data_IF_974781563433
#
_entry.id   IF_974781563433
#
_cell.length_a   1.000
_cell.length_b   1.000
_cell.length_c   1.000
_cell.angle_alpha   90.00
_cell.angle_beta   90.00
_cell.angle_gamma   90.00
#
_symmetry.space_group_name_H-M   'P 1'
#
loop_
_entity.id
_entity.type
_entity.pdbx_description
1 polymer ?
#
# COMPACT_ATOMS: atom_id res chain seq x y z
N UNK A 1 24.65 18.53 13.38
CA UNK A 1 23.83 20.00 12.40
C UNK A 1 22.46 18.54 12.10
N UNK A 2 21.84 18.75 12.32
CA UNK A 2 20.81 19.25 13.91
C UNK A 2 19.45 18.60 14.05
N UNK A 3 19.41 18.03 15.50
CA UNK A 3 18.17 17.70 15.94
C UNK A 3 16.78 18.85 15.50
N UNK A 4 16.94 19.73 15.57
CA UNK A 4 15.71 20.96 15.18
C UNK A 4 15.66 20.73 13.78
N UNK A 5 16.39 19.99 12.57
CA UNK A 5 15.64 19.19 11.30
C UNK A 5 14.52 18.38 11.54
N UNK A 6 14.53 17.01 12.41
CA UNK A 6 14.21 16.25 12.78
C UNK A 6 13.08 16.81 13.70
N UNK A 7 13.18 17.96 14.35
CA UNK A 7 12.32 18.76 15.26
C UNK A 7 10.56 19.19 14.22
N UNK A 8 11.27 19.92 13.10
CA UNK A 8 10.25 20.24 11.53
C UNK A 8 9.52 18.86 11.50
N UNK A 9 9.59 17.93 11.78
CA UNK A 9 8.78 16.74 11.91
C UNK A 9 7.59 16.58 12.88
N UNK A 10 7.81 17.38 13.85
CA UNK A 10 6.89 17.63 14.98
C UNK A 10 5.09 18.59 14.19
N UNK A 11 4.95 18.02 13.03
CA UNK A 11 3.60 18.35 12.47
C UNK A 11 2.88 17.67 12.97
N UNK A 12 1.68 17.90 13.53
CA UNK A 12 0.67 16.81 14.14
C UNK A 12 0.32 15.52 13.88
N UNK A 13 1.38 15.17 14.44
CA UNK A 13 1.62 13.70 13.88
C UNK A 13 -0.15 13.18 14.22
N UNK A 14 -0.64 12.12 13.52
CA UNK A 14 -1.54 11.81 13.75
C UNK A 14 -0.93 10.51 14.31
N UNK A 15 -1.28 9.86 15.68
CA UNK A 15 -0.96 9.00 16.18
C UNK A 15 -1.36 7.44 15.64
N UNK A 16 -3.17 7.58 15.51
CA UNK A 16 -3.63 6.67 15.07
C UNK A 16 -3.31 6.36 13.36
N UNK A 17 -2.67 7.38 12.89
CA UNK A 17 -2.19 6.75 11.44
C UNK A 17 -1.24 6.09 11.39
N UNK A 18 -0.05 6.39 12.34
CA UNK A 18 1.23 5.35 12.15
C UNK A 18 0.56 4.09 12.79
N UNK A 19 -0.06 3.99 13.84
CA UNK A 19 -0.76 2.65 14.39
C UNK A 19 -1.62 1.73 13.47
N UNK A 20 -2.16 2.10 12.65
CA UNK A 20 -3.07 1.77 11.77
C UNK A 20 -2.42 1.34 9.89
N UNK A 21 -1.48 2.53 9.74
CA UNK A 21 -0.30 1.83 8.92
C UNK A 21 0.16 0.82 9.46
N UNK A 22 0.68 0.67 10.94
CA UNK A 22 1.59 -0.45 11.15
C UNK A 22 1.02 -2.03 11.61
N UNK A 23 -0.63 -1.92 11.32
CA UNK A 23 -1.23 -2.99 11.17
C UNK A 23 -1.58 -3.42 10.07
N UNK A 24 -1.91 -2.22 8.75
CA UNK A 24 -1.82 -2.14 7.58
C UNK A 24 -0.40 -3.17 6.91
N UNK A 25 0.90 -2.48 6.96
CA UNK A 25 2.08 -3.35 6.60
C UNK A 25 2.16 -4.75 7.46
N UNK A 26 2.22 -4.76 8.20
CA UNK A 26 2.15 -6.49 8.75
C UNK A 26 0.84 -7.40 8.33
N UNK A 27 0.21 -6.76 7.54
CA UNK A 27 -0.76 -7.37 7.28
C UNK A 27 -0.34 -7.56 5.34
N UNK A 28 0.11 -7.22 4.75
CA UNK A 28 0.90 -7.02 3.31
C UNK A 28 2.39 -8.25 3.76
N UNK A 29 2.90 -7.51 5.20
CA UNK A 29 4.09 -8.69 5.13
C UNK A 29 2.95 -10.10 5.21
N UNK A 30 2.52 -10.62 5.86
CA UNK A 30 1.55 -11.58 6.29
C UNK A 30 1.24 -12.70 5.05
N UNK A 31 0.56 -11.23 3.77
CA UNK A 31 0.05 -12.16 2.56
C UNK A 31 1.03 -12.19 1.52
N UNK A 32 2.35 -11.78 1.73
CA UNK A 32 3.62 -12.02 1.21
C UNK A 32 4.10 -13.41 1.64
N UNK A 33 4.41 -13.21 2.99
CA UNK A 33 5.07 -14.39 4.07
C UNK A 33 4.41 -15.91 3.70
N UNK A 34 3.05 -16.13 3.31
CA UNK A 34 2.74 -17.24 2.95
C UNK A 34 2.52 -18.38 2.06
N UNK A 35 4.02 -17.83 1.36
CA UNK A 35 4.26 -19.13 0.29
C UNK A 35 4.46 -20.66 0.56
N UNK A 36 4.23 -21.46 1.76
CA UNK A 36 4.17 -22.53 1.87
C UNK A 36 2.92 -22.28 2.90
N UNK A 37 1.91 -22.73 2.23
CA UNK A 37 0.81 -21.99 2.99
C UNK A 37 -0.34 -23.48 2.68
N UNK A 38 -0.92 -24.20 3.87
CA UNK A 38 -2.43 -25.00 3.89
C UNK A 38 -3.00 -24.64 3.60
N UNK A 39 -4.87 -25.55 3.35
CA UNK A 39 -5.52 -24.53 2.73
C UNK A 39 -6.15 -23.26 3.76
N UNK A 40 -6.46 -23.67 5.30
CA UNK A 40 -7.03 -22.83 6.00
C UNK A 40 -6.06 -21.51 6.25
N UNK A 41 -4.89 -21.30 6.11
CA UNK A 41 -4.24 -20.12 5.63
C UNK A 41 -4.19 -19.75 4.40
N UNK A 42 -4.57 -20.03 3.52
CA UNK A 42 -4.34 -19.81 1.97
C UNK A 42 -5.28 -19.11 2.37
N UNK A 43 -6.67 -19.15 2.54
CA UNK A 43 -7.87 -18.56 2.50
C UNK A 43 -8.32 -17.78 3.54
N UNK A 44 -7.00 -17.28 5.09
CA UNK A 44 -7.13 -16.48 5.22
C UNK A 44 -5.95 -15.31 4.72
N UNK A 45 -5.48 -15.74 4.09
CA UNK A 45 -4.26 -14.69 3.03
C UNK A 45 -5.42 -14.21 1.98
N UNK A 46 -6.11 -15.13 0.98
CA UNK A 46 -6.70 -14.20 0.43
C UNK A 46 -7.88 -13.08 0.86
N UNK A 47 -8.44 -13.84 2.09
CA UNK A 47 -9.14 -12.60 2.80
C UNK A 47 -8.40 -11.28 3.21
N UNK A 48 -7.17 -11.65 3.76
CA UNK A 48 -6.20 -10.22 3.72
C UNK A 48 -6.03 -9.48 2.55
N UNK A 49 -6.05 -10.19 1.31
CA UNK A 49 -5.83 -9.99 -0.21
C UNK A 49 -7.27 -8.64 -0.74
N UNK A 50 -8.05 -8.98 0.13
CA UNK A 50 -9.22 -8.20 -0.46
C UNK A 50 -9.20 -6.74 -0.34
N UNK A 51 -8.68 -6.52 1.22
CA UNK A 51 -8.74 -4.95 1.64
C UNK A 51 -7.19 -4.14 2.31
N UNK A 52 -6.60 -5.27 2.47
CA UNK A 52 -4.78 -4.60 3.05
C UNK A 52 -4.55 -3.36 1.72
N UNK A 53 -4.64 -3.97 0.59
CA UNK A 53 -4.14 -2.86 -0.21
C UNK A 53 -5.55 -1.64 -0.35
N UNK A 54 -5.81 -1.98 -0.32
CA UNK A 54 -7.30 -0.58 -0.19
C UNK A 54 -7.47 -0.16 0.94
N UNK A 55 -6.72 -0.33 1.88
CA UNK A 55 -6.29 0.60 3.12
C UNK A 55 -5.12 1.26 3.05
N UNK A 56 -3.91 0.67 2.26
CA UNK A 56 -3.22 1.39 2.46
C UNK A 56 -3.16 2.63 1.59
N UNK A 57 -3.98 2.55 0.54
CA UNK A 57 -4.70 3.48 -0.47
C UNK A 57 -5.05 4.40 0.06
N UNK A 58 -5.93 3.90 0.82
CA UNK A 58 -6.94 4.78 2.06
C UNK A 58 -6.20 5.23 3.21
N UNK A 59 -5.27 5.11 3.45
CA UNK A 59 -4.31 5.70 4.51
C UNK A 59 -3.30 6.68 3.78
N UNK A 60 -3.14 6.36 2.31
CA UNK A 60 -2.06 7.25 1.09
C UNK A 60 -3.18 8.49 1.13
N UNK A 61 -4.55 8.33 0.80
CA UNK A 61 -5.01 9.68 0.89
C UNK A 61 -5.42 10.54 1.88
N UNK A 62 -5.14 9.65 2.82
CA UNK A 62 -5.57 10.65 4.22
C UNK A 62 -3.89 11.45 4.20
N UNK A 63 -2.64 10.64 4.37
CA UNK A 63 -1.46 11.59 4.33
C UNK A 63 -1.08 12.38 3.05
N UNK A 64 -2.14 12.55 2.15
CA UNK A 64 -2.22 13.31 0.77
C UNK A 64 -2.69 14.40 1.02
N UNK A 65 -4.20 14.41 1.90
CA UNK A 65 -4.45 15.57 1.69
C UNK A 65 -3.88 16.39 2.79
N UNK A 66 -2.98 16.01 3.87
CA UNK A 66 -2.20 16.70 4.72
C UNK A 66 -1.03 17.14 3.81
N UNK A 67 -0.49 16.59 2.71
CA UNK A 67 0.06 17.55 1.73
C UNK A 67 -0.06 18.62 0.91
N UNK A 68 -1.54 18.42 0.27
CA UNK A 68 -2.48 19.42 -0.59
C UNK A 68 -2.32 20.85 0.28
N UNK A 69 -2.55 20.74 1.38
CA UNK A 69 -2.58 22.17 2.14
C UNK A 69 -1.37 22.85 2.64
N UNK A 70 0.22 22.32 1.56
CA UNK A 70 0.68 23.24 2.05
C UNK A 70 1.26 23.74 0.45
N UNK A 71 0.52 23.73 -0.26
CA UNK A 71 0.91 24.13 -1.81
C UNK A 71 1.36 23.55 -2.44
N UNK A 72 1.79 23.99 -4.00
CA UNK A 72 1.88 23.33 -5.05
C UNK A 72 3.55 22.46 -5.32
N UNK A 73 4.02 23.40 -4.98
CA UNK A 73 5.63 23.33 -4.30
C UNK A 73 5.76 21.82 -4.10
N UNK A 74 5.69 21.50 -2.29
CA UNK A 74 5.12 20.52 -1.71
C UNK A 74 4.58 19.17 -2.26
N UNK A 75 3.41 19.53 -2.73
CA UNK A 75 2.93 18.70 -3.87
C UNK A 75 3.44 17.94 -5.08
N UNK A 76 4.27 18.61 -5.88
CA UNK A 76 5.40 18.01 -6.81
C UNK A 76 6.61 17.24 -6.21
N UNK A 77 6.83 18.00 -4.98
CA UNK A 77 8.26 17.19 -4.44
C UNK A 77 8.16 15.84 -3.96
N UNK A 78 6.80 16.00 -3.22
CA UNK A 78 6.49 14.64 -2.80
C UNK A 78 5.57 13.89 -4.29
N UNK A 79 5.55 14.13 -5.19
CA UNK A 79 5.28 13.20 -6.31
C UNK A 79 6.39 12.87 -7.23
N UNK A 80 7.36 13.38 -7.19
CA UNK A 80 8.48 13.27 -7.57
C UNK A 80 9.23 12.05 -7.11
N UNK A 81 9.20 12.59 -5.66
CA UNK A 81 9.91 11.89 -4.21
C UNK A 81 8.83 10.29 -4.58
N UNK A 82 7.95 10.08 -4.76
CA UNK A 82 7.29 8.99 -5.18
C UNK A 82 7.39 8.19 -6.31
N UNK A 83 7.86 8.63 -7.13
CA UNK A 83 8.12 8.32 -8.60
C UNK A 83 9.57 7.97 -8.45
N UNK A 84 10.77 8.65 -8.12
CA UNK A 84 11.66 8.28 -7.93
C UNK A 84 11.84 6.94 -6.82
N UNK A 85 11.53 6.74 -5.45
CA UNK A 85 11.89 5.29 -5.01
C UNK A 85 11.06 4.39 -5.83
N UNK A 86 9.71 4.44 -6.67
CA UNK A 86 9.55 3.47 -7.48
C UNK A 86 10.73 3.11 -8.27
N UNK A 87 11.16 4.33 -9.22
CA UNK A 87 11.70 3.73 -10.21
C UNK A 87 13.76 3.09 -9.78
N UNK A 88 14.07 3.66 -8.46
CA UNK A 88 14.94 3.06 -7.84
C UNK A 88 14.82 1.60 -7.93
N UNK A 89 13.80 1.52 -6.83
CA UNK A 89 13.39 0.22 -5.78
C UNK A 89 13.19 -1.14 -7.12
N UNK A 90 12.40 -0.18 -7.95
CA UNK A 90 12.29 -0.93 -9.50
C UNK A 90 14.02 -1.40 -9.87
N UNK A 91 14.44 -0.72 -10.16
CA UNK A 91 15.80 -1.48 -10.69
C UNK A 91 16.26 -2.38 -9.81
N UNK A 92 16.39 -2.10 -8.46
CA UNK A 92 17.14 -3.21 -7.41
C UNK A 92 16.71 -3.83 -7.78
N UNK A 93 15.22 -4.18 -7.46
CA UNK A 93 14.36 -5.29 -7.08
C UNK A 93 14.38 -5.97 -8.44
N UNK A 94 14.29 -5.82 -9.62
CA UNK A 94 14.35 -6.51 -10.86
C UNK A 94 16.28 -7.30 -10.78
N UNK A 95 16.75 -6.02 -10.65
CA UNK A 95 18.58 -6.82 -10.52
C UNK A 95 18.57 -7.98 -9.88
N UNK A 96 18.32 -7.80 -8.31
CA UNK A 96 18.38 -8.85 -7.35
C UNK A 96 17.76 -10.02 -8.08
N UNK A 97 16.23 -9.81 -8.30
CA UNK A 97 15.48 -11.02 -8.46
C UNK A 97 16.55 -12.07 -9.43
N UNK A 98 16.54 -11.33 -10.18
CA UNK A 98 16.97 -11.89 -11.83
C UNK A 98 18.63 -12.54 -11.42
N UNK A 99 19.11 -11.98 -10.22
CA UNK A 99 20.22 -12.67 -9.82
C UNK A 99 20.34 -14.31 -8.68
N UNK A 100 18.96 -14.03 -7.83
CA UNK A 100 18.60 -14.77 -7.06
C UNK A 100 17.87 -15.24 -6.78
N UNK A 101 16.82 -15.42 -8.16
CA UNK A 101 15.71 -16.18 -8.15
C UNK A 101 15.71 -17.71 -8.19
N UNK A 102 16.97 -18.35 -8.63
CA UNK A 102 17.12 -19.78 -8.51
C UNK A 102 17.69 -20.25 -7.09
N UNK A 103 17.92 -19.51 -6.59
CA UNK A 103 18.28 -19.76 -5.00
C UNK A 103 17.50 -19.63 -4.25
N UNK A 104 16.47 -18.49 -4.30
CA UNK A 104 15.74 -18.11 -3.64
C UNK A 104 14.26 -18.35 -4.21
N UNK A 105 13.05 -18.85 -3.09
CA UNK A 105 12.08 -18.98 -3.43
C UNK A 105 10.73 -17.07 -3.39
N UNK A 106 10.80 -17.24 -4.48
CA UNK A 106 10.49 -16.00 -5.01
C UNK A 106 9.03 -16.03 -5.93
N UNK A 107 7.62 -15.17 -5.50
CA UNK A 107 6.68 -15.20 -6.01
C UNK A 107 6.67 -14.72 -7.71
N UNK A 108 7.64 -13.92 -7.60
CA UNK A 108 8.19 -13.41 -9.13
C UNK A 108 9.25 -13.76 -10.04
N UNK A 109 9.11 -14.12 -10.94
CA UNK A 109 10.34 -14.80 -11.79
C UNK A 109 10.73 -13.44 -12.84
N UNK A 110 11.99 -13.09 -12.92
CA UNK A 110 11.89 -12.34 -13.83
C UNK A 110 13.07 -12.07 -14.79
N UNK A 111 13.63 -10.77 -16.10
CA UNK A 111 14.09 -11.60 -16.78
C UNK A 111 14.55 -10.50 -17.41
N UNK A 112 15.07 -10.36 -18.15
CA UNK A 112 15.74 -8.70 -18.88
C UNK A 112 14.59 -7.86 -19.28
N UNK A 113 13.26 -8.36 -19.86
CA UNK A 113 12.85 -7.76 -20.27
C UNK A 113 11.74 -7.14 -19.49
N UNK A 114 12.23 -7.41 -17.95
CA UNK A 114 11.08 -6.85 -17.13
C UNK A 114 12.15 -5.16 -16.71
N UNK A 115 13.05 -4.87 -17.15
CA UNK A 115 13.65 -3.11 -17.68
C UNK A 115 13.41 -3.07 -18.42
N UNK A 116 12.61 -3.23 -19.21
CA UNK A 116 12.01 -2.31 -20.64
C UNK A 116 10.43 -1.96 -20.01
N UNK A 117 9.57 -2.91 -19.44
CA UNK A 117 8.26 -2.88 -19.08
C UNK A 117 7.59 -2.28 -17.73
N UNK A 118 8.93 -2.31 -16.82
CA UNK A 118 8.45 -1.99 -15.42
C UNK A 118 7.68 -0.87 -15.18
N UNK A 119 7.95 -0.01 -15.90
CA UNK A 119 7.71 1.57 -16.03
C UNK A 119 5.82 1.78 -16.62
N UNK A 120 5.13 0.22 -17.27
CA UNK A 120 4.51 -0.08 -17.73
C UNK A 120 3.45 -0.87 -17.06
N UNK A 121 4.11 -1.92 -16.88
CA UNK A 121 3.53 -2.75 -15.62
C UNK A 121 4.47 -3.16 -14.46
N UNK A 122 4.26 -2.30 -13.34
CA UNK A 122 5.57 -2.81 -12.19
C UNK A 122 5.46 -4.07 -11.87
N UNK A 123 6.76 -4.15 -11.23
CA UNK A 123 7.26 -5.24 -10.76
C UNK A 123 6.67 -5.96 -9.22
N UNK A 124 6.03 -7.33 -9.33
CA UNK A 124 5.93 -7.18 -7.50
C UNK A 124 5.28 -6.39 -6.88
N UNK A 125 5.67 -5.98 -5.64
CA UNK A 125 4.55 -5.53 -4.64
C UNK A 125 5.14 -3.94 -4.85
N UNK A 126 5.94 -3.11 -5.91
CA UNK A 126 6.00 -2.00 -6.26
C UNK A 126 4.79 -1.18 -7.03
N UNK A 127 4.09 -1.89 -7.46
CA UNK A 127 2.88 -1.82 -7.95
C UNK A 127 2.03 -0.64 -7.33
N UNK A 128 2.17 -0.57 -6.15
CA UNK A 128 1.18 0.34 -4.98
C UNK A 128 2.07 1.83 -5.29
N UNK A 129 3.48 1.75 -5.41
CA UNK A 129 4.21 3.05 -5.23
C UNK A 129 3.73 3.66 -6.95
N UNK A 130 3.93 2.97 -7.80
CA UNK A 130 3.34 3.25 -8.97
C UNK A 130 1.77 3.66 -9.30
N UNK A 131 0.83 3.12 -8.71
CA UNK A 131 -0.55 3.67 -8.63
C UNK A 131 -0.56 4.79 -8.55
N UNK A 132 0.34 4.82 -7.08
CA UNK A 132 0.39 6.33 -5.74
C UNK A 132 0.61 7.37 -6.65
N UNK A 133 1.78 7.26 -7.24
CA UNK A 133 2.30 7.89 -8.66
C UNK A 133 1.11 8.65 -9.36
N UNK A 134 0.20 7.61 -10.43
CA UNK A 134 -0.53 8.11 -11.04
C UNK A 134 -1.62 8.61 -10.14
N UNK A 135 -2.02 8.80 -8.90
CA UNK A 135 -3.30 9.43 -8.33
C UNK A 135 -2.78 9.95 -7.59
N UNK A 136 -1.54 10.86 -7.81
CA UNK A 136 -1.14 12.16 -7.44
C UNK A 136 -1.53 12.26 -8.70
N UNK A 137 -1.00 12.23 -9.85
CA UNK A 137 -1.51 13.09 -11.12
C UNK A 137 -3.16 12.96 -11.69
N UNK A 138 -3.63 11.89 -11.27
CA UNK A 138 -5.11 11.93 -11.50
C UNK A 138 -6.13 13.10 -10.42
N UNK A 139 -5.75 13.20 -8.94
CA UNK A 139 -5.78 14.03 -8.34
C UNK A 139 -5.72 15.39 -8.36
N UNK A 140 -4.39 15.70 -9.14
CA UNK A 140 -4.33 17.37 -9.61
C UNK A 140 -4.93 17.18 -10.61
N UNK A 141 -5.59 16.61 -11.23
CA UNK A 141 -6.05 16.97 -12.88
C UNK A 141 -7.52 17.30 -12.22
N UNK A 142 -8.29 16.32 -11.03
CA UNK A 142 -9.51 16.83 -10.38
C UNK A 142 -9.76 17.64 -9.61
N UNK A 143 -8.96 18.05 -8.88
CA UNK A 143 -8.55 19.18 -8.20
C UNK A 143 -8.56 20.52 -9.03
N UNK A 144 -8.26 20.28 -10.62
CA UNK A 144 -8.22 21.89 -11.13
C UNK A 144 -9.52 22.05 -11.79
N UNK A 145 -10.35 20.63 -12.47
CA UNK A 145 -11.26 20.36 -13.13
C UNK A 145 -12.56 20.68 -12.18
N UNK A 146 -12.73 20.39 -11.18
CA UNK A 146 -13.48 19.90 -9.83
C UNK A 146 -13.43 20.48 -8.70
N UNK A 147 -14.11 21.30 -7.63
CA UNK A 147 -14.15 22.54 -6.75
C UNK A 147 -14.81 21.39 -5.02
N UNK A 148 -15.68 20.98 -5.94
CA UNK A 148 -16.44 20.11 -4.83
C UNK A 148 -16.33 18.60 -4.57
N UNK A 149 -15.49 18.75 -3.65
CA UNK A 149 -15.03 17.29 -2.56
C UNK A 149 -15.85 16.18 -2.96
N UNK A 150 -17.47 16.53 -2.52
CA UNK A 150 -17.96 15.65 -2.87
C UNK A 150 -18.39 14.70 -4.80
N UNK A 151 -18.23 15.69 -5.60
CA UNK A 151 -18.02 15.43 -6.89
C UNK A 151 -17.07 14.58 -6.96
N UNK A 152 -16.08 15.11 -6.53
CA UNK A 152 -14.48 14.18 -6.72
C UNK A 152 -14.96 12.55 -6.36
N UNK A 153 -15.50 12.88 -4.99
CA UNK A 153 -15.62 11.11 -4.63
C UNK A 153 -16.65 10.22 -5.60
N UNK A 154 -17.52 11.19 -6.13
CA UNK A 154 -18.48 10.39 -7.02
C UNK A 154 -17.62 9.80 -8.46
N UNK A 155 -16.80 11.08 -8.81
CA UNK A 155 -16.67 10.52 -9.93
C UNK A 155 -15.14 9.66 -9.56
N UNK A 156 -14.34 9.55 -8.76
CA UNK A 156 -13.98 8.65 -8.41
C UNK A 156 -14.65 6.99 -8.35
N UNK A 157 -15.62 7.09 -7.43
CA UNK A 157 -16.55 5.95 -7.52
C UNK A 157 -16.92 5.38 -8.96
N UNK A 158 -17.34 6.48 -9.93
CA UNK A 158 -17.97 6.12 -11.39
C UNK A 158 -16.93 5.57 -11.69
N UNK A 159 -15.38 5.82 -11.63
CA UNK A 159 -14.47 5.39 -12.44
C UNK A 159 -13.75 3.98 -11.74
N UNK A 160 -13.97 3.79 -10.22
CA UNK A 160 -13.65 2.41 -9.50
C UNK A 160 -14.81 1.51 -10.10
N UNK A 161 -16.27 1.94 -10.14
CA UNK A 161 -17.14 0.99 -10.49
C UNK A 161 -16.70 0.59 -12.03
N UNK A 162 -16.35 1.38 -12.64
CA UNK A 162 -16.56 1.10 -14.07
C UNK A 162 -15.15 0.14 -14.46
N UNK A 163 -14.48 0.40 -13.88
CA UNK A 163 -13.30 -0.56 -13.91
C UNK A 163 -13.49 -1.62 -13.47
N UNK A 164 -13.95 -2.01 -12.78
CA UNK A 164 -14.80 -3.97 -12.77
C UNK A 164 -15.30 -4.20 -13.66
N UNK A 165 -15.82 -3.81 -14.96
CA UNK A 165 -15.87 -4.42 -16.19
C UNK A 165 -15.68 -4.00 -17.08
N UNK A 166 -13.96 -3.79 -17.04
CA UNK A 166 -12.86 -3.22 -18.01
C UNK A 166 -12.48 -4.42 -18.09
N UNK A 167 -11.29 -4.57 -18.81
CA UNK A 167 -10.36 -5.72 -18.68
C UNK A 167 -9.03 -4.82 -19.45
N UNK A 168 -8.52 -3.91 -19.08
CA UNK A 168 -7.50 -3.20 -19.01
C UNK A 168 -6.05 -3.92 -18.79
N UNK A 169 -6.32 -4.79 -17.63
CA UNK A 169 -5.34 -5.66 -17.03
C UNK A 169 -4.81 -4.70 -15.89
N UNK A 170 -3.62 -4.52 -15.89
CA UNK A 170 -2.67 -3.58 -14.41
C UNK A 170 -3.81 -2.43 -14.02
N UNK A 171 -4.29 -1.88 -15.31
CA UNK A 171 -4.45 -0.25 -14.92
C UNK A 171 -6.22 -0.29 -14.22
N UNK A 172 -6.91 -1.35 -14.66
CA UNK A 172 -8.33 -1.64 -14.53
C UNK A 172 -8.31 -1.82 -12.59
N UNK A 173 -7.08 -2.78 -12.10
CA UNK A 173 -6.54 -2.54 -10.13
C UNK A 173 -6.48 -1.55 -10.48
N UNK A 174 -5.59 -0.57 -11.01
CA UNK A 174 -5.22 0.76 -10.41
C UNK A 174 -6.77 1.50 -10.51
N UNK A 175 -7.46 1.69 -11.46
CA UNK A 175 -8.53 2.31 -11.37
C UNK A 175 -9.78 2.02 -10.39
N UNK A 176 -9.45 0.69 -10.15
CA UNK A 176 -10.72 0.20 -9.04
C UNK A 176 -9.92 1.11 -7.82
N UNK A 177 -8.58 0.62 -7.28
CA UNK A 177 -7.93 1.14 -6.27
C UNK A 177 -8.31 3.23 -5.67
N UNK A 178 -8.79 3.80 -6.92
CA UNK A 178 -9.01 5.34 -6.75
C UNK A 178 -10.06 5.60 -5.83
N UNK A 179 -11.09 4.96 -5.57
CA UNK A 179 -12.11 5.56 -4.70
C UNK A 179 -11.43 5.22 -3.36
N UNK A 180 -10.93 4.68 -2.89
CA UNK A 180 -10.52 3.90 -1.41
C UNK A 180 -9.32 5.65 -1.13
N UNK A 181 -8.35 5.66 -2.05
CA UNK A 181 -7.15 7.07 -1.75
C UNK A 181 -8.31 8.35 -1.95
N UNK A 182 -9.42 8.47 -2.63
CA UNK A 182 -10.45 10.06 -2.53
C UNK A 182 -10.96 9.56 -0.93
N UNK A 183 -11.68 8.44 -0.64
CA UNK A 183 -12.17 8.35 0.47
C UNK A 183 -11.24 8.84 1.85
N UNK A 184 -9.35 8.40 1.82
CA UNK A 184 -8.77 8.58 2.67
C UNK A 184 -8.68 10.82 2.46
N UNK A 185 -8.43 11.10 1.39
CA UNK A 185 -8.14 12.09 1.10
C UNK A 185 -9.24 12.91 1.56
N UNK A 186 -10.78 12.83 1.26
CA UNK A 186 -11.94 13.16 2.23
C UNK A 186 -12.24 13.31 3.34
N UNK A 187 -11.71 12.09 4.02
CA UNK A 187 -11.48 11.64 5.49
C UNK A 187 -10.96 13.13 6.19
N UNK A 188 -9.78 13.86 5.38
CA UNK A 188 -8.86 14.77 6.11
C UNK A 188 -9.44 15.66 5.85
N UNK A 189 -10.17 16.36 4.89
CA UNK A 189 -10.81 17.62 4.70
C UNK A 189 -12.01 17.66 5.66
N UNK A 190 -12.80 16.56 5.92
CA UNK A 190 -13.86 16.49 6.29
C UNK A 190 -14.30 16.07 7.81
N UNK A 191 -12.49 15.71 8.46
CA UNK A 191 -12.61 14.89 9.18
C UNK A 191 -13.47 13.77 10.03
N UNK A 192 -15.09 13.45 8.76
CA UNK A 192 -15.78 12.61 8.66
C UNK A 192 -15.31 11.14 7.60
N UNK A 193 -15.38 10.44 8.18
CA UNK A 193 -15.57 8.97 7.39
C UNK A 193 -16.85 8.75 6.46
N UNK A 194 -16.36 9.16 5.42
CA UNK A 194 -17.57 8.89 4.22
C UNK A 194 -18.39 7.42 4.20
N UNK A 195 -18.97 7.39 5.33
CA UNK A 195 -19.91 5.95 5.30
C UNK A 195 -20.91 5.98 4.85
N UNK A 196 -21.62 7.16 4.17
CA UNK A 196 -22.33 6.97 3.05
C UNK A 196 -21.87 6.27 1.89
N UNK A 197 -20.70 6.17 1.75
CA UNK A 197 -20.11 5.57 0.47
C UNK A 197 -19.82 3.80 0.36
N UNK A 198 -20.14 3.25 1.92
CA UNK A 198 -20.20 1.88 2.64
C UNK A 198 -21.95 2.06 2.42
N UNK A 199 -22.88 2.58 2.47
CA UNK A 199 -24.09 2.43 2.60
C UNK A 199 -24.74 2.30 1.10
N UNK A 200 -24.01 3.46 0.25
CA UNK A 200 -24.46 3.36 -1.24
C UNK A 200 -23.42 1.90 -1.96
N UNK A 201 -22.52 1.91 -1.71
CA UNK A 201 -21.97 0.80 -1.96
C UNK A 201 -22.68 -0.21 -1.70
N UNK A 202 -22.65 -0.69 -0.53
CA UNK A 202 -23.24 -1.94 -0.05
C UNK A 202 -24.36 -1.71 -1.12
N UNK A 203 -25.17 -1.20 -1.26
CA UNK A 203 -26.90 -1.49 -1.51
C UNK A 203 -26.76 -1.70 -3.63
N UNK A 204 -25.52 -0.28 -3.77
CA UNK A 204 -25.38 -0.98 -5.21
C UNK A 204 -24.88 -2.29 -5.90
N UNK A 205 -24.04 -2.46 -4.91
CA UNK A 205 -23.24 -4.04 -5.23
C UNK A 205 -24.22 -5.26 -4.30
N UNK A 206 -25.29 -5.11 -3.50
CA UNK A 206 -26.30 -6.12 -3.17
C UNK A 206 -27.39 -5.93 -4.43
N UNK A 207 -27.31 -5.62 -5.39
CA UNK A 207 -28.24 -4.41 -6.84
C UNK A 207 -27.87 -5.16 -7.61
N UNK A 208 -26.25 -5.27 -7.81
CA UNK A 208 -25.87 -5.14 -9.13
C UNK A 208 -25.68 -6.34 -9.80
N UNK A 209 -25.17 -7.80 -8.45
CA UNK A 209 -25.03 -9.22 -9.27
C UNK A 209 -26.42 -9.60 -9.17
N UNK A 210 -27.66 -8.99 -8.63
CA UNK A 210 -28.95 -9.56 -8.73
C UNK A 210 -29.46 -9.31 -10.35
N UNK A 211 -28.83 -8.04 -10.76
CA UNK A 211 -28.90 -7.93 -11.94
C UNK A 211 -28.03 -8.96 -12.83
N UNK A 212 -26.79 -8.88 -12.93
CA UNK A 212 -26.13 -9.85 -13.72
C UNK A 212 -25.81 -11.08 -13.22
N UNK A 213 -26.90 -11.99 -13.96
CA UNK A 213 -26.45 -13.69 -14.12
C UNK A 213 -25.35 -14.13 -13.89
N UNK A 214 -24.36 -13.62 -13.98
CA UNK A 214 -22.91 -14.19 -14.07
C UNK A 214 -22.63 -14.54 -12.72
N UNK A 215 -21.86 -15.44 -12.35
CA UNK A 215 -21.29 -15.29 -10.95
C UNK A 215 -19.54 -15.15 -10.82
N UNK A 216 -19.61 -14.54 -11.93
CA UNK A 216 -17.85 -13.37 -11.94
C UNK A 216 -18.55 -12.25 -11.42
N UNK A 217 -19.65 -11.81 -11.65
CA UNK A 217 -19.23 -10.35 -11.62
C UNK A 217 -20.11 -10.17 -9.89
N UNK A 218 -20.79 -11.62 -9.15
CA UNK A 218 -21.09 -11.18 -7.97
C UNK A 218 -20.09 -11.29 -7.26
N UNK A 219 -18.97 -11.76 -7.68
CA UNK A 219 -17.68 -12.64 -6.11
C UNK A 219 -17.29 -10.73 -6.45
N UNK A 220 -16.43 -10.48 -7.55
CA UNK A 220 -15.73 -9.20 -7.71
C UNK A 220 -16.52 -8.26 -6.74
N UNK A 221 -17.78 -7.65 -6.81
CA UNK A 221 -18.87 -6.65 -6.23
C UNK A 221 -18.71 -7.07 -4.38
N UNK A 222 -18.94 -8.33 -4.12
CA UNK A 222 -18.90 -8.84 -2.74
C UNK A 222 -17.47 -8.26 -2.41
N UNK A 223 -16.11 -8.70 -2.98
CA UNK A 223 -14.75 -8.52 -2.56
C UNK A 223 -14.78 -6.74 -2.50
N UNK A 224 -15.62 -6.17 -3.07
CA UNK A 224 -15.41 -4.37 -3.03
C UNK A 224 -15.99 -4.26 -2.32
N UNK A 225 -17.13 -4.58 -1.80
CA UNK A 225 -17.89 -4.42 0.10
C UNK A 225 -17.07 -4.76 1.05
N UNK A 226 -16.58 -5.75 0.94
CA UNK A 226 -15.57 -5.97 1.90
C UNK A 226 -14.47 -5.37 1.87
N UNK A 227 -13.77 -4.95 1.11
CA UNK A 227 -12.90 -4.04 0.91
C UNK A 227 -13.17 -3.01 1.71
N UNK A 228 -14.11 -2.12 0.92
CA UNK A 228 -14.77 -0.55 1.28
C UNK A 228 -15.00 -0.67 3.00
N UNK A 229 -15.60 -1.47 3.20
CA UNK A 229 -16.17 -1.61 4.73
C UNK A 229 -15.08 -1.57 5.90
N UNK A 230 -13.99 -3.06 5.77
CA UNK A 230 -12.99 -3.26 6.45
C UNK A 230 -11.93 -2.16 6.29
N UNK A 231 -11.64 -1.35 4.90
CA UNK A 231 -10.82 -0.06 5.50
C UNK A 231 -11.20 0.82 6.00
N UNK A 232 -12.80 1.52 6.08
CA UNK A 232 -13.30 2.78 7.00
C UNK A 232 -13.84 2.09 8.34
N UNK A 233 -13.94 0.39 8.58
CA UNK A 233 -13.71 0.21 9.60
C UNK A 233 -12.00 0.39 10.79
N UNK A 234 -11.24 -0.06 9.71
CA UNK A 234 -10.04 0.23 10.40
C UNK A 234 -9.72 1.56 10.34
N UNK A 235 -9.75 2.47 9.72
CA UNK A 235 -9.29 3.86 9.60
C UNK A 235 -10.16 4.44 10.85
N UNK A 236 -11.69 4.33 11.01
CA UNK A 236 -12.51 4.59 12.13
C UNK A 236 -12.51 4.11 13.81
N UNK A 237 -11.67 2.96 13.62
CA UNK A 237 -11.17 2.24 14.85
C UNK A 237 -10.32 2.80 15.12
N UNK A 238 -8.97 3.13 14.23
CA UNK A 238 -8.11 3.49 14.65
C UNK A 238 -8.37 5.32 14.90
N UNK A 239 -9.15 5.82 14.94
CA UNK A 239 -9.11 7.43 14.56
C UNK A 239 -9.73 7.40 16.06
N UNK A 240 -10.33 6.58 16.47
CA UNK A 240 -11.54 6.63 17.91
C UNK A 240 -10.49 6.18 18.71
N UNK A 241 -9.58 5.13 18.82
CA UNK A 241 -9.44 4.14 19.48
C UNK A 241 -7.64 4.08 19.80
N UNK A 242 -7.25 4.39 18.61
CA UNK A 242 -5.65 4.31 18.85
C UNK A 242 -4.68 5.74 18.21
N UNK A 243 -5.19 6.34 19.07
CA UNK A 243 -4.91 7.60 19.24
C UNK A 243 -3.69 8.05 20.34
N UNK A 244 -3.43 6.55 20.97
CA UNK A 244 -2.32 6.58 22.16
C UNK A 244 -1.35 6.19 21.78
N UNK A 245 -0.19 6.26 21.93
CA UNK A 245 1.39 6.20 21.29
C UNK A 245 1.15 4.86 22.02
N UNK A 246 1.41 3.87 21.24
CA UNK A 246 2.24 2.10 21.41
C UNK A 246 3.14 2.20 20.72
N UNK A 247 4.56 1.89 21.96
CA UNK A 247 5.56 1.86 21.15
C UNK A 247 6.30 1.40 20.12
N UNK A 248 5.60 -0.21 20.10
CA UNK A 248 6.17 -1.09 19.12
C UNK A 248 5.40 -0.69 17.60
N UNK A 249 4.04 -0.60 17.63
CA UNK A 249 3.20 -0.12 16.20
C UNK A 249 3.65 1.12 15.48
N UNK A 250 3.53 2.58 16.39
CA UNK A 250 4.23 3.46 16.40
C UNK A 250 5.28 3.23 15.41
N UNK A 251 6.28 3.01 16.43
CA UNK A 251 7.97 2.66 15.79
C UNK A 251 7.34 2.23 14.14
N UNK A 252 6.50 0.79 14.04
CA UNK A 252 6.38 0.17 12.51
C UNK A 252 6.14 1.08 11.63
N UNK A 253 4.45 1.70 11.95
CA UNK A 253 3.94 2.97 11.18
C UNK A 253 4.69 4.26 10.99
N UNK A 254 5.85 4.41 11.38
CA UNK A 254 6.68 5.52 11.07
C UNK A 254 7.66 4.72 10.26
N UNK A 255 8.16 4.00 10.03
CA UNK A 255 8.84 2.91 9.09
C UNK A 255 8.20 2.39 7.87
N UNK A 256 6.91 2.16 7.78
CA UNK A 256 6.33 1.51 6.95
C UNK A 256 6.44 1.37 5.93
N UNK A 257 7.27 2.43 5.10
CA UNK A 257 7.75 2.44 3.73
C UNK A 257 8.86 1.53 3.98
N UNK A 258 9.62 1.44 5.02
CA UNK A 258 11.42 0.71 4.57
C UNK A 258 10.70 -0.39 4.87
N UNK A 259 9.79 -1.15 5.43
CA UNK A 259 9.05 -2.45 5.53
C UNK A 259 8.96 -2.37 4.15
N UNK A 260 8.00 -2.35 3.42
CA UNK A 260 7.15 -2.48 2.40
C UNK A 260 8.03 -2.41 0.99
N UNK A 261 9.15 -1.45 1.05
CA UNK A 261 10.19 -1.95 0.13
C UNK A 261 10.55 -2.93 0.36
N UNK A 262 11.32 -3.43 1.72
CA UNK A 262 12.46 -4.77 1.48
C UNK A 262 11.72 -5.61 2.23
N UNK A 263 10.44 -5.96 2.97
CA UNK A 263 10.16 -7.33 2.89
C UNK A 263 9.83 -8.29 2.28
N UNK A 264 9.93 -8.51 1.39
CA UNK A 264 10.02 -8.91 -0.67
C UNK A 264 11.02 -9.95 -0.21
N UNK A 265 12.27 -9.08 0.11
CA UNK A 265 13.83 -9.99 0.44
C UNK A 265 13.67 -11.19 1.18
N UNK A 266 13.17 -10.35 2.58
CA UNK A 266 13.22 -11.22 4.05
C UNK A 266 11.95 -11.94 4.00
N UNK A 267 11.01 -12.21 3.15
CA UNK A 267 10.00 -13.16 3.27
C UNK A 267 10.70 -14.56 2.36
N UNK A 268 10.86 -13.80 1.33
CA UNK A 268 11.53 -14.63 0.26
C UNK A 268 12.56 -15.59 0.81
N UNK A 269 13.55 -15.28 1.44
CA UNK A 269 15.20 -15.94 2.38
C UNK A 269 14.34 -16.57 3.14
N UNK A 270 13.26 -16.20 3.84
CA UNK A 270 12.99 -16.95 5.43
C UNK A 270 11.78 -18.62 5.01
N UNK A 271 10.97 -18.12 3.92
CA UNK A 271 10.54 -19.31 3.51
C UNK A 271 11.51 -20.33 2.23
N UNK A 272 12.35 -19.84 1.61
CA UNK A 272 13.46 -20.84 1.31
C UNK A 272 13.92 -21.51 2.45
N UNK A 273 14.13 -20.88 3.45
CA UNK A 273 15.17 -22.09 4.29
C UNK A 273 14.27 -22.85 5.01
N UNK A 274 12.53 -21.98 5.42
CA UNK A 274 11.84 -22.68 5.91
C UNK A 274 11.31 -24.61 5.26
N UNK A 275 11.72 -24.20 3.71
CA UNK A 275 11.15 -25.29 2.93
C UNK A 275 12.18 -25.95 2.90
N UNK A 276 13.29 -25.85 3.05
CA UNK A 276 14.64 -26.94 3.11
C UNK A 276 15.16 -27.30 4.71
N UNK A 277 14.16 -27.17 5.58
CA UNK A 277 14.50 -27.19 7.04
C UNK A 277 13.22 -29.03 6.70
N UNK A 278 14.09 -29.75 7.27
CA UNK A 278 12.82 -31.29 7.33
C UNK A 278 12.09 -30.60 8.62
N UNK A 279 9.92 -30.82 8.65
CA UNK A 279 9.55 -31.14 9.54
C UNK A 279 9.24 -29.41 9.78
N UNK A 280 9.29 -28.57 9.31
CA UNK A 280 8.81 -27.17 8.94
C UNK A 280 7.27 -27.24 8.69
N UNK A 281 6.57 -27.07 9.64
CA UNK A 281 5.06 -26.66 9.56
C UNK A 281 4.80 -25.38 9.19
N UNK A 282 3.60 -25.27 7.96
CA UNK A 282 3.22 -24.03 7.27
C UNK A 282 2.93 -22.67 8.24
N UNK A 283 2.43 -23.37 9.58
CA UNK A 283 2.11 -21.93 10.50
C UNK A 283 3.51 -21.57 10.72
N UNK A 284 4.60 -22.43 11.20
CA UNK A 284 6.13 -21.88 11.59
C UNK A 284 6.91 -20.96 10.54
N UNK A 285 6.39 -21.75 9.32
CA UNK A 285 6.80 -20.89 7.87
C UNK A 285 6.07 -19.39 7.86
N UNK A 286 5.23 -19.06 8.27
CA UNK A 286 4.48 -18.00 8.32
C UNK A 286 4.68 -16.96 9.32
N UNK A 287 4.74 -17.90 10.47
CA UNK A 287 5.45 -16.98 11.91
C UNK A 287 6.83 -16.41 11.14
N UNK A 288 7.94 -17.14 11.37
CA UNK A 288 9.13 -17.00 10.84
C UNK A 288 9.50 -15.96 9.83
N UNK A 289 8.54 -16.09 8.73
CA UNK A 289 8.57 -15.00 7.50
C UNK A 289 8.00 -13.79 7.72
N UNK A 290 6.90 -13.68 8.74
CA UNK A 290 6.21 -12.21 9.02
C UNK A 290 7.32 -11.91 10.12
N UNK A 291 7.77 -12.34 10.86
CA UNK A 291 9.05 -11.53 11.20
C UNK A 291 9.71 -11.40 10.87
N UNK A 292 10.16 -11.67 10.30
CA UNK A 292 12.09 -11.41 9.25
C UNK A 292 11.59 -10.35 8.41
N UNK A 293 10.40 -10.59 7.92
CA UNK A 293 9.85 -9.64 6.55
C UNK A 293 9.26 -8.16 7.39
N UNK A 294 9.25 -8.22 9.06
CA UNK A 294 8.91 -6.69 9.81
C UNK A 294 10.35 -5.99 10.21
N UNK A 295 10.85 -7.36 10.78
CA UNK A 295 12.23 -6.81 11.95
C UNK A 295 13.31 -6.95 10.88
N UNK A 296 13.80 -7.16 9.52
CA UNK A 296 15.06 -7.21 8.27
C UNK A 296 14.90 -6.17 8.24
N UNK A 297 13.92 -5.32 7.57
CA UNK A 297 13.95 -4.12 6.99
C UNK A 297 14.57 -2.83 8.01
N UNK A 298 13.72 -2.97 9.01
CA UNK A 298 14.24 -2.42 10.10
C UNK A 298 15.89 -1.95 10.42
N UNK A 299 15.98 -3.42 10.44
CA UNK A 299 17.91 -3.94 10.37
C UNK A 299 18.38 -3.28 9.57
N UNK A 300 17.92 -3.49 8.36
CA UNK A 300 18.45 -2.44 7.01
C UNK A 300 18.32 -0.99 7.36
N UNK A 301 16.82 -0.32 7.77
CA UNK A 301 16.71 1.06 8.22
C UNK A 301 18.57 1.33 8.90
N UNK A 302 18.17 0.77 9.85
CA UNK A 302 19.68 0.78 11.00
C UNK A 302 21.07 0.86 10.53
N UNK A 303 21.18 -0.08 9.50
CA UNK A 303 22.75 0.04 8.71
C UNK A 303 22.62 0.97 8.24
N UNK A 304 21.52 1.54 7.48
CA UNK A 304 21.61 2.89 6.62
C UNK A 304 21.61 4.12 7.32
N UNK A 305 21.09 3.75 8.30
CA UNK A 305 21.51 5.09 8.84
C UNK A 305 23.15 5.49 9.01
N UNK A 306 23.54 4.86 10.17
CA UNK A 306 24.79 4.52 10.36
C UNK A 306 25.32 4.94 9.23
N UNK A 307 25.17 4.15 7.82
CA UNK A 307 26.30 5.05 6.57
C UNK A 307 25.61 6.09 5.96
N UNK A 308 24.85 7.13 6.99
CA UNK A 308 23.91 7.98 6.25
C UNK A 308 23.88 7.95 4.87
N UNK A 309 23.12 7.08 4.84
CA UNK A 309 22.52 6.39 3.25
C UNK A 309 20.40 6.27 3.31
N UNK A 310 20.21 6.52 4.46
CA UNK A 310 18.71 5.97 4.61
C UNK A 310 17.74 7.32 3.43
N UNK A 311 18.11 8.71 3.74
CA UNK A 311 17.59 9.38 2.43
C UNK A 311 17.58 9.19 0.99
N UNK A 312 18.59 8.67 0.67
CA UNK A 312 18.51 7.56 -0.52
C UNK A 312 17.50 6.99 -1.38
N UNK A 313 17.33 6.70 0.14
CA UNK A 313 15.89 5.13 -0.06
C UNK A 313 14.59 5.62 -0.32
N UNK A 314 14.72 6.94 0.98
CA UNK A 314 13.07 7.21 1.28
C UNK A 314 12.60 9.20 0.62
N UNK A 315 13.67 9.39 0.65
CA UNK A 315 13.79 10.85 0.12
C UNK A 315 14.69 11.00 -1.03
N UNK A 316 14.63 10.40 -2.07
CA UNK A 316 15.58 10.33 -2.86
C UNK A 316 15.30 11.96 -3.74
N UNK A 317 14.51 12.63 -3.47
CA UNK A 317 13.95 14.01 -4.34
C UNK A 317 15.20 14.77 -3.39
N UNK A 318 15.62 14.90 -2.24
CA UNK A 318 16.22 16.02 -1.75
C UNK A 318 18.01 16.21 -2.20
N UNK A 319 18.10 15.31 -3.43
CA UNK A 319 19.22 15.14 -4.04
C UNK A 319 19.34 16.38 -4.82
N UNK A 320 17.76 16.36 -5.87
CA UNK A 320 17.94 17.04 -6.94
C UNK A 320 16.80 18.26 -6.70
N UNK A 321 15.62 18.12 -6.00
CA UNK A 321 14.80 19.18 -5.55
C UNK A 321 15.24 20.21 -4.49
N UNK A 322 15.42 21.39 -4.66
CA UNK A 322 15.78 22.42 -3.45
C UNK A 322 14.52 23.29 -2.99
#
# INVERSE_FOLDING_TARGET
>A
MNAEQDSVIRLERFQWLDNVKAIAIILVVVGHAGYYSNCVIKYIIDFIYEFHMPLFFMLSGVTFGLVLNRGEKKFWGNALNIALIFVIQSVIYITLNINLQNFVKTQNVLSMKSFYNFLIEPVGHLWYLHALFIFYLLDFVLNKAVKNDIVKLAVAFAISASSMFTSFGYYSKVLYMLLFFECGRQYMVTKRTPMWVCIIGTLLGAVLPLISLESIYLNKTLVLFVAITMSLLFVKIGSVRLNKKCCLFTEIGVYCIWIFIFHPYFTSMSNTVCTRLPGCLPVISLIIATVTGVVGPLFVLFVCRKLKFDRFVTKPVTYIWK
#
